data_IF_317113499382
#
_entry.id   IF_317113499382
#
_cell.length_a   1.000
_cell.length_b   1.000
_cell.length_c   1.000
_cell.angle_alpha   90.00
_cell.angle_beta   90.00
_cell.angle_gamma   90.00
#
_symmetry.space_group_name_H-M   'P 1'
#
loop_
_entity.id
_entity.type
_entity.pdbx_description
1 polymer ?
#
# COMPACT_ATOMS: atom_id res chain seq x y z
N UNK A 1 -3.42 -14.46 -11.36
CA UNK A 1 -4.22 -15.37 -12.75
C UNK A 1 -5.47 -15.22 -11.85
N UNK A 2 -6.78 -15.66 -12.24
CA UNK A 2 -7.88 -14.71 -12.15
C UNK A 2 -8.55 -15.93 -11.37
N UNK A 3 -8.00 -17.38 -11.16
CA UNK A 3 -8.08 -18.28 -9.63
C UNK A 3 -7.33 -17.48 -8.31
N UNK A 4 -6.59 -17.09 -8.32
CA UNK A 4 -5.55 -16.72 -7.81
C UNK A 4 -6.11 -15.47 -6.76
N UNK A 5 -6.69 -14.32 -7.95
CA UNK A 5 -7.21 -13.58 -7.45
C UNK A 5 -8.49 -13.60 -6.73
N UNK A 6 -9.43 -14.21 -7.04
CA UNK A 6 -10.93 -14.79 -6.88
C UNK A 6 -10.67 -15.39 -5.19
N UNK A 7 -9.70 -16.67 -5.62
CA UNK A 7 -9.56 -17.29 -4.22
C UNK A 7 -8.79 -16.48 -2.55
N UNK A 8 -8.12 -15.78 -3.07
CA UNK A 8 -7.62 -15.01 -2.30
C UNK A 8 -8.71 -14.27 -1.55
N UNK A 9 -9.30 -13.58 -2.43
CA UNK A 9 -10.01 -12.42 -1.89
C UNK A 9 -11.52 -13.24 -1.14
N UNK A 10 -11.95 -14.36 -1.41
CA UNK A 10 -12.91 -15.19 -1.11
C UNK A 10 -12.62 -15.33 0.28
N UNK A 11 -10.82 -16.60 0.36
CA UNK A 11 -10.47 -17.15 1.54
C UNK A 11 -10.74 -15.39 2.68
N UNK A 12 -10.13 -14.41 2.15
CA UNK A 12 -9.77 -13.59 3.21
C UNK A 12 -10.71 -12.94 3.67
N UNK A 13 -11.92 -12.74 2.68
CA UNK A 13 -13.85 -12.32 2.89
C UNK A 13 -14.36 -12.86 3.77
N UNK A 14 -14.20 -14.51 3.87
CA UNK A 14 -14.81 -15.41 4.42
C UNK A 14 -14.60 -15.34 6.24
N UNK A 15 -13.17 -15.38 6.21
CA UNK A 15 -12.69 -14.94 7.63
C UNK A 15 -13.04 -13.64 8.27
N UNK A 16 -12.61 -12.58 7.58
CA UNK A 16 -12.94 -11.61 7.62
C UNK A 16 -14.54 -11.19 8.78
N UNK A 17 -15.59 -11.78 7.78
CA UNK A 17 -16.77 -11.84 8.07
C UNK A 17 -17.46 -12.10 9.53
N UNK A 18 -16.43 -13.61 9.78
CA UNK A 18 -16.93 -14.42 11.13
C UNK A 18 -16.12 -13.46 12.80
N UNK A 19 -15.69 -12.27 12.59
CA UNK A 19 -15.67 -11.25 13.97
C UNK A 19 -14.30 -11.09 14.55
N UNK A 20 -13.17 -11.57 13.67
CA UNK A 20 -11.78 -11.32 13.75
C UNK A 20 -11.52 -10.72 12.51
N UNK A 21 -12.36 -9.79 11.95
CA UNK A 21 -11.69 -9.10 10.74
C UNK A 21 -10.43 -8.76 10.41
N UNK A 22 -10.14 -7.37 11.41
CA UNK A 22 -8.82 -6.91 11.11
C UNK A 22 -7.74 -8.05 11.47
N UNK A 23 -7.45 -8.84 12.52
CA UNK A 23 -6.99 -9.86 12.58
C UNK A 23 -6.93 -10.45 11.48
N UNK A 24 -7.54 -11.09 10.39
CA UNK A 24 -7.36 -11.92 9.27
C UNK A 24 -6.48 -10.63 8.14
N UNK A 25 -7.11 -9.79 8.00
CA UNK A 25 -6.45 -8.42 7.37
C UNK A 25 -4.98 -8.68 7.91
N UNK A 26 -4.41 -8.41 8.92
CA UNK A 26 -2.81 -8.65 9.30
C UNK A 26 -2.69 -9.71 9.07
N UNK A 27 -2.69 -10.75 9.41
CA UNK A 27 -2.60 -12.19 9.23
C UNK A 27 -2.20 -12.73 7.64
N UNK A 28 -3.26 -12.47 6.49
CA UNK A 28 -3.82 -12.77 5.30
C UNK A 28 -2.99 -12.18 4.74
N UNK A 29 -2.93 -10.67 4.71
CA UNK A 29 -2.86 -9.16 3.47
C UNK A 29 -1.41 -8.64 4.37
N UNK A 30 -1.53 -8.26 5.22
CA UNK A 30 -0.03 -7.37 5.39
C UNK A 30 0.72 -7.62 5.87
N UNK A 31 0.72 -8.89 6.88
CA UNK A 31 2.49 -9.55 7.57
C UNK A 31 2.70 -10.50 5.95
N UNK A 32 2.01 -11.24 5.28
CA UNK A 32 2.35 -11.49 4.12
C UNK A 32 3.33 -10.43 3.15
N UNK A 33 2.93 -9.25 2.89
CA UNK A 33 3.41 -8.14 2.30
C UNK A 33 4.38 -7.95 2.58
N UNK A 34 4.42 -7.40 4.08
CA UNK A 34 5.67 -7.35 4.45
C UNK A 34 7.11 -7.87 4.41
N UNK A 35 6.47 -9.40 5.21
CA UNK A 35 7.51 -11.05 4.94
C UNK A 35 8.04 -10.76 3.10
N UNK A 36 7.56 -10.52 2.26
CA UNK A 36 7.79 -10.35 0.68
C UNK A 36 8.65 -8.98 0.27
N UNK A 37 8.80 -8.40 1.10
CA UNK A 37 9.80 -7.58 0.79
C UNK A 37 10.94 -7.89 0.83
N UNK A 38 11.90 -8.40 1.41
CA UNK A 38 12.55 -9.34 1.69
C UNK A 38 13.09 -9.72 -0.07
N UNK A 39 12.38 -10.25 -0.32
CA UNK A 39 12.14 -10.73 -1.55
C UNK A 39 11.83 -9.44 -3.00
N UNK A 40 11.70 -8.08 -2.57
CA UNK A 40 11.24 -7.43 -3.82
C UNK A 40 10.14 -7.12 -3.94
N UNK A 41 9.17 -7.57 -3.15
CA UNK A 41 7.87 -7.14 -3.07
C UNK A 41 7.38 -5.39 -2.70
N UNK A 42 6.88 -4.59 -3.58
CA UNK A 42 7.15 -3.11 -3.23
C UNK A 42 5.74 -2.47 -2.17
N UNK A 43 4.80 -3.16 -3.13
CA UNK A 43 3.24 -2.50 -2.76
C UNK A 43 3.00 -2.69 -0.80
N UNK A 44 3.71 -2.94 -0.86
CA UNK A 44 3.86 -2.48 0.86
C UNK A 44 3.30 -1.53 0.96
N UNK A 45 4.13 -0.28 0.57
CA UNK A 45 4.33 0.74 0.29
C UNK A 45 3.57 1.59 -1.22
N UNK A 46 1.69 1.22 -1.08
CA UNK A 46 1.41 1.52 -2.15
C UNK A 46 1.08 2.74 -2.34
N UNK A 47 1.14 4.20 -1.73
CA UNK A 47 1.15 5.18 -2.42
C UNK A 47 2.57 5.32 -3.58
N UNK A 48 3.56 5.26 -2.82
CA UNK A 48 4.61 4.62 -4.02
C UNK A 48 4.62 4.16 -4.99
N UNK A 49 4.16 3.01 -4.70
CA UNK A 49 3.63 2.15 -6.09
C UNK A 49 3.12 2.50 -6.73
N UNK A 50 1.79 3.21 -6.56
CA UNK A 50 1.00 3.77 -7.60
C UNK A 50 1.41 5.43 -7.81
N UNK A 51 2.49 5.48 -7.82
CA UNK A 51 3.08 6.95 -8.11
C UNK A 51 2.87 7.69 -7.98
N UNK A 52 2.56 8.10 -6.60
CA UNK A 52 2.59 9.71 -5.79
C UNK A 52 3.58 10.40 -5.81
N UNK A 53 4.63 9.75 -5.77
CA UNK A 53 5.85 10.66 -5.66
C UNK A 53 6.41 11.02 -6.94
N UNK A 54 6.21 10.43 -7.72
CA UNK A 54 6.11 10.96 -9.06
C UNK A 54 5.44 11.91 -9.42
N UNK A 55 3.81 12.24 -9.47
CA UNK A 55 3.34 12.91 -9.35
C UNK A 55 3.53 14.11 -8.41
N UNK A 56 4.34 14.21 -7.17
CA UNK A 56 4.82 15.68 -6.26
C UNK A 56 6.12 15.97 -6.87
N UNK A 57 6.66 14.99 -7.99
CA UNK A 57 8.08 15.65 -8.45
C UNK A 57 7.34 16.41 -9.55
N UNK A 58 6.72 16.04 -10.49
CA UNK A 58 5.47 16.77 -11.53
C UNK A 58 4.79 18.28 -10.83
N UNK A 59 4.57 18.26 -9.66
CA UNK A 59 4.10 19.34 -9.40
C UNK A 59 5.11 20.04 -8.48
N UNK A 60 5.94 19.77 -8.12
CA UNK A 60 6.93 20.40 -7.56
C UNK A 60 7.58 21.34 -8.75
N UNK A 61 8.21 20.79 -10.00
CA UNK A 61 8.48 21.16 -11.24
C UNK A 61 7.98 22.42 -11.71
N UNK A 62 6.42 22.28 -12.09
CA UNK A 62 5.13 23.16 -12.61
C UNK A 62 5.14 24.16 -11.63
N UNK A 63 5.28 24.52 -10.25
CA UNK A 63 5.58 25.41 -9.32
C UNK A 63 6.40 25.93 -9.15
N UNK A 64 7.77 25.50 -10.21
CA UNK A 64 8.59 26.70 -9.91
C UNK A 64 9.67 26.00 -8.62
N UNK A 65 9.90 25.00 -8.11
CA UNK A 65 10.21 24.17 -7.19
C UNK A 65 9.85 24.37 -5.41
N UNK A 66 8.59 25.04 -5.73
CA UNK A 66 8.03 24.79 -4.13
C UNK A 66 6.80 24.79 -4.73
N UNK A 67 6.17 23.93 -3.53
CA UNK A 67 4.73 22.93 -3.75
C UNK A 67 4.19 22.92 -2.19
N UNK A 68 3.43 23.64 -1.88
CA UNK A 68 2.73 23.47 0.16
C UNK A 68 1.87 22.24 -0.51
N UNK A 69 1.58 21.13 -1.20
CA UNK A 69 0.57 20.50 -1.51
C UNK A 69 0.94 19.24 -1.88
N UNK A 70 2.25 18.69 -1.89
CA UNK A 70 3.03 17.74 -2.42
C UNK A 70 2.25 16.49 -0.93
N UNK A 71 1.86 15.31 -1.91
CA UNK A 71 0.73 13.86 -0.91
C UNK A 71 1.93 13.54 -0.08
N UNK A 72 3.11 12.75 -0.86
CA UNK A 72 4.16 12.14 0.21
C UNK A 72 4.11 12.40 1.65
N UNK A 73 5.07 13.79 1.69
CA UNK A 73 5.29 14.44 2.52
C UNK A 73 4.71 14.78 3.56
N UNK A 74 4.66 13.75 4.82
CA UNK A 74 3.50 14.11 6.46
C UNK A 74 2.44 12.97 5.82
N UNK A 75 2.48 11.85 5.42
CA UNK A 75 1.75 10.94 4.54
C UNK A 75 2.11 9.78 5.75
N UNK A 76 0.62 9.19 6.25
CA UNK A 76 1.20 7.60 7.21
C UNK A 76 2.02 6.63 6.31
N UNK A 77 2.29 6.65 5.25
CA UNK A 77 3.05 5.62 4.43
C UNK A 77 4.64 5.78 4.76
N UNK A 78 5.09 7.62 4.65
CA UNK A 78 6.28 7.96 5.31
C UNK A 78 6.41 7.84 6.56
N UNK A 79 5.42 7.41 7.37
CA UNK A 79 5.57 7.70 8.74
C UNK A 79 5.61 6.09 9.51
N UNK A 80 4.75 5.36 8.79
CA UNK A 80 5.00 3.62 9.45
C UNK A 80 4.94 3.08 8.39
N UNK A 81 5.38 2.94 6.83
CA UNK A 81 5.90 1.74 5.84
C UNK A 81 7.38 2.47 5.08
N UNK A 82 7.79 3.00 5.13
CA UNK A 82 8.99 4.19 4.79
C UNK A 82 10.19 3.26 5.01
#
# INVERSE_FOLDING_TARGET
GIHNMWYHMFDLAYDYARGEGMKHYVEKVQEPEFAARDKGYTFVSHQQEVGVGYFDDVTTVIQGGASSVTALTGSTEEEQFG
#
